data_IF_167390955601
#
_entry.id   IF_167390955601
#
_cell.length_a   1.000
_cell.length_b   1.000
_cell.length_c   1.000
_cell.angle_alpha   90.00
_cell.angle_beta   90.00
_cell.angle_gamma   90.00
#
_symmetry.space_group_name_H-M   'P 1'
#
loop_
_entity.id
_entity.type
_entity.pdbx_description
1 polymer ?
#
# COMPACT_ATOMS: atom_id res chain seq x y z
N UNK A 1 -17.87 -12.18 -4.68
CA UNK A 1 -17.09 -11.22 -4.14
C UNK A 1 -17.04 -9.79 -4.83
N UNK A 2 -17.64 -8.65 -3.96
CA UNK A 2 -17.91 -7.69 -4.72
C UNK A 2 -16.11 -6.78 -5.17
N UNK A 3 -16.07 -6.55 -5.98
CA UNK A 3 -14.80 -5.78 -6.70
C UNK A 3 -14.95 -4.14 -5.95
N UNK A 4 -13.34 -4.04 -5.13
CA UNK A 4 -13.62 -2.63 -4.85
C UNK A 4 -12.91 -1.70 -5.71
N UNK A 5 -11.79 -2.48 -6.62
CA UNK A 5 -11.38 -1.76 -7.41
C UNK A 5 -11.34 -2.50 -9.05
N UNK A 6 -11.03 -1.97 -9.61
CA UNK A 6 -11.06 -2.73 -11.16
C UNK A 6 -10.22 -1.65 -11.89
N UNK A 7 -9.49 -2.17 -12.68
CA UNK A 7 -8.35 -1.06 -13.50
C UNK A 7 -8.70 -1.99 -14.79
N UNK A 8 -8.70 -0.98 -15.88
CA UNK A 8 -9.00 -1.61 -17.56
C UNK A 8 -8.06 -1.29 -18.40
N UNK A 9 -6.87 -2.03 -18.44
CA UNK A 9 -6.20 -1.45 -19.75
C UNK A 9 -5.11 -0.15 -19.70
N UNK A 10 -4.94 0.41 -18.51
CA UNK A 10 -4.44 1.73 -18.45
C UNK A 10 -2.73 1.84 -18.85
N UNK A 11 -2.82 3.07 -19.18
CA UNK A 11 -1.39 3.51 -19.82
C UNK A 11 -0.78 4.45 -19.07
N UNK A 12 0.42 4.51 -18.65
CA UNK A 12 0.98 6.10 -17.87
C UNK A 12 2.50 6.27 -18.37
N UNK A 13 2.25 7.17 -18.86
CA UNK A 13 3.72 7.59 -19.72
C UNK A 13 4.15 9.16 -18.56
N UNK A 14 5.86 8.94 -18.53
CA UNK A 14 6.20 10.32 -17.84
C UNK A 14 7.19 10.88 -18.89
N UNK A 15 7.79 12.17 -18.89
CA UNK A 15 8.85 12.86 -20.15
C UNK A 15 9.81 13.32 -18.82
N UNK A 16 10.88 12.71 -18.71
CA UNK A 16 11.93 13.07 -18.54
C UNK A 16 12.80 13.69 -19.16
N UNK A 17 13.21 15.20 -19.57
CA UNK A 17 13.97 16.02 -20.05
C UNK A 17 13.83 15.88 -21.56
N UNK A 18 14.47 15.00 -21.99
CA UNK A 18 13.77 14.29 -23.33
C UNK A 18 13.44 12.98 -24.05
N UNK A 19 13.34 12.36 -23.19
CA UNK A 19 12.73 10.86 -23.02
C UNK A 19 11.41 10.35 -22.32
N UNK A 20 10.50 10.34 -23.29
CA UNK A 20 9.39 9.53 -23.06
C UNK A 20 9.20 8.13 -22.48
N UNK A 21 9.19 7.44 -21.34
CA UNK A 21 8.80 6.12 -20.38
C UNK A 21 7.91 5.87 -20.01
N UNK A 22 7.35 4.66 -20.52
CA UNK A 22 6.11 3.79 -19.94
C UNK A 22 6.20 3.73 -18.56
N UNK A 23 5.71 4.12 -17.62
CA UNK A 23 5.69 3.75 -16.55
C UNK A 23 4.39 2.99 -16.07
N UNK A 24 3.86 2.95 -17.03
CA UNK A 24 2.19 1.66 -16.45
C UNK A 24 2.12 1.42 -18.25
N UNK A 25 2.27 0.18 -18.76
CA UNK A 25 2.15 -0.48 -19.91
C UNK A 25 0.90 -1.05 -19.80
N UNK A 26 -0.47 -0.92 -20.23
CA UNK A 26 -1.96 -1.61 -20.69
C UNK A 26 -1.95 -2.33 -19.25
N UNK A 27 -1.56 -2.06 -18.24
CA UNK A 27 -1.98 -2.68 -17.26
C UNK A 27 -3.81 -2.87 -16.14
N UNK A 28 -4.07 -4.13 -16.64
CA UNK A 28 -5.22 -4.45 -16.32
C UNK A 28 -5.93 -5.19 -14.74
N UNK A 29 -6.17 -4.99 -13.67
CA UNK A 29 -5.95 -5.51 -12.26
C UNK A 29 -7.46 -5.35 -11.48
N UNK A 30 -7.35 -6.32 -10.59
CA UNK A 30 -8.63 -5.69 -9.43
C UNK A 30 -8.19 -6.40 -8.13
N UNK A 31 -9.50 -5.66 -7.34
CA UNK A 31 -8.98 -5.88 -5.93
C UNK A 31 -10.36 -6.80 -5.52
N UNK A 32 -10.57 -7.48 -5.06
CA UNK A 32 -12.00 -8.19 -4.46
C UNK A 32 -11.75 -7.68 -2.96
N UNK A 33 -13.13 -7.24 -2.61
CA UNK A 33 -13.36 -7.25 -0.91
C UNK A 33 -12.76 -8.60 -0.10
N UNK A 34 -12.32 -7.92 0.91
CA UNK A 34 -11.56 -8.84 2.31
C UNK A 34 -9.84 -9.46 1.64
N UNK A 35 -9.44 -9.06 0.36
CA UNK A 35 -8.14 -9.37 -0.14
C UNK A 35 -7.18 -8.86 0.22
N UNK A 36 -6.18 -9.33 0.27
CA UNK A 36 -4.61 -8.78 0.16
C UNK A 36 -3.88 -8.98 -0.49
N UNK A 37 -3.75 -7.84 -1.61
CA UNK A 37 -2.69 -8.16 -3.39
C UNK A 37 -1.60 -7.78 -2.85
N UNK A 38 -0.36 -8.04 -3.20
CA UNK A 38 0.81 -8.05 -3.40
C UNK A 38 1.33 -7.45 -5.21
N UNK A 39 2.15 -6.70 -4.97
CA UNK A 39 2.42 -6.05 -6.37
C UNK A 39 4.19 -5.99 -5.72
N UNK A 40 5.15 -6.76 -6.59
CA UNK A 40 6.36 -6.95 -6.50
C UNK A 40 6.83 -6.92 -8.02
N UNK A 41 7.92 -6.46 -7.70
CA UNK A 41 8.51 -6.61 -8.83
C UNK A 41 9.99 -5.39 -8.47
N UNK A 42 11.12 -5.22 -9.32
CA UNK A 42 12.44 -4.52 -9.13
C UNK A 42 11.96 -2.77 -9.09
N UNK A 43 12.79 -1.79 -8.36
CA UNK A 43 12.34 -0.62 -8.33
C UNK A 43 13.05 -0.17 -9.99
N UNK A 44 11.71 0.99 -10.02
CA UNK A 44 11.16 1.44 -11.02
C UNK A 44 10.39 0.45 -12.44
N UNK A 45 9.80 -0.36 -11.86
CA UNK A 45 9.24 -1.62 -12.57
C UNK A 45 7.60 -1.03 -12.77
N UNK A 46 7.33 0.12 -12.25
CA UNK A 46 5.82 0.97 -12.28
C UNK A 46 4.79 0.94 -10.80
N UNK A 47 5.26 -0.04 -9.73
CA UNK A 47 4.58 -0.66 -8.77
C UNK A 47 3.75 0.96 -8.19
N UNK A 48 4.83 1.66 -7.80
CA UNK A 48 3.89 3.33 -7.02
C UNK A 48 3.35 3.87 -8.00
N UNK A 49 3.48 3.92 -8.99
CA UNK A 49 3.26 4.50 -10.54
C UNK A 49 1.26 3.93 -10.22
N UNK A 50 1.25 2.61 -9.92
CA UNK A 50 0.08 1.88 -9.99
C UNK A 50 -0.91 2.52 -9.06
N UNK A 51 -0.51 2.97 -7.83
CA UNK A 51 -1.02 2.76 -6.45
C UNK A 51 -1.41 4.25 -6.58
N UNK A 52 -0.46 5.32 -7.57
CA UNK A 52 -0.79 6.71 -7.66
C UNK A 52 -2.21 6.71 -8.43
N UNK A 53 -2.08 5.97 -9.61
CA UNK A 53 -3.17 5.86 -9.80
C UNK A 53 -4.23 5.53 -9.85
N UNK A 54 -4.06 4.53 -8.83
CA UNK A 54 -5.06 4.08 -7.55
C UNK A 54 -5.88 4.92 -7.03
N UNK A 55 -5.45 5.95 -6.27
CA UNK A 55 -5.54 6.75 -5.45
C UNK A 55 -6.27 7.77 -6.46
N UNK A 56 -5.90 8.03 -6.94
CA UNK A 56 -5.99 8.93 -8.02
C UNK A 56 -5.40 10.22 -7.82
N UNK A 57 -4.25 9.80 -7.53
CA UNK A 57 -3.17 11.39 -7.36
C UNK A 57 -2.49 11.66 -8.52
N UNK A 58 -2.86 10.65 -9.49
CA UNK A 58 -2.39 11.07 -10.70
C UNK A 58 -3.56 10.38 -11.78
N UNK A 59 -3.59 10.89 -13.04
CA UNK A 59 -4.95 10.34 -13.86
C UNK A 59 -4.38 9.25 -14.91
N UNK A 60 -4.55 8.24 -15.35
CA UNK A 60 -3.87 7.63 -16.66
C UNK A 60 -4.39 8.50 -17.48
N UNK A 61 -3.22 8.09 -18.56
CA UNK A 61 -2.97 8.56 -20.35
C UNK A 61 -4.26 7.86 -21.09
N UNK A 62 -4.78 6.69 -20.80
CA UNK A 62 -5.45 5.71 -21.16
C UNK A 62 -5.97 4.72 -20.52
N UNK A 63 -7.01 4.40 -20.31
CA UNK A 63 -7.72 3.01 -19.98
C UNK A 63 -8.38 3.48 -18.88
N UNK A 64 -9.24 2.47 -17.98
CA UNK A 64 -10.04 3.62 -17.16
C UNK A 64 -9.76 2.79 -15.33
N UNK A 65 -9.85 3.44 -14.67
CA UNK A 65 -10.12 2.33 -12.80
C UNK A 65 -11.12 2.98 -12.36
N UNK A 66 -11.96 2.00 -11.92
CA UNK A 66 -12.61 2.26 -11.23
C UNK A 66 -12.70 1.52 -9.88
N UNK A 67 -13.36 2.83 -9.11
CA UNK A 67 -13.75 2.51 -7.44
C UNK A 67 -14.96 2.34 -6.79
N UNK A 68 -15.02 1.26 -5.90
CA UNK A 68 -16.63 0.64 -5.96
C UNK A 68 -17.67 0.95 -6.92
N UNK A 69 -17.23 0.46 -7.81
CA UNK A 69 -18.02 0.41 -8.98
C UNK A 69 -18.60 1.55 -10.02
N UNK A 70 -18.00 2.55 -9.83
CA UNK A 70 -17.60 4.01 -10.34
C UNK A 70 -16.04 4.30 -10.76
N UNK A 71 -16.63 5.08 -12.16
CA UNK A 71 -15.08 5.66 -12.37
C UNK A 71 -14.85 6.24 -11.41
N UNK A 72 -13.30 6.22 -11.49
CA UNK A 72 -12.58 7.25 -10.42
C UNK A 72 -12.48 8.30 -10.42
N UNK A 73 -13.24 9.20 -10.18
CA UNK A 73 -13.05 11.00 -10.36
C UNK A 73 -11.87 11.56 -9.29
N UNK A 74 -10.96 12.19 -10.12
CA UNK A 74 -9.92 13.18 -9.29
C UNK A 74 -10.60 14.33 -8.17
N UNK A 75 -12.19 14.47 -8.59
CA UNK A 75 -12.65 15.54 -7.90
C UNK A 75 -13.17 15.16 -6.75
N UNK A 76 -13.41 13.92 -6.78
CA UNK A 76 -14.86 12.83 -5.85
C UNK A 76 -13.57 13.02 -4.58
N UNK A 77 -14.06 13.90 -3.62
CA UNK A 77 -13.48 13.86 -1.81
C UNK A 77 -13.89 12.62 -1.77
N UNK A 78 -15.20 12.14 -1.53
CA UNK A 78 -15.36 10.94 -0.70
C UNK A 78 -14.57 9.81 -0.42
N UNK A 79 -13.71 9.35 -1.57
CA UNK A 79 -13.26 8.18 -1.87
C UNK A 79 -12.51 8.38 -0.99
N UNK A 80 -11.94 9.82 -0.26
CA UNK A 80 -10.89 9.47 0.46
C UNK A 80 -11.24 8.95 1.81
N UNK A 81 -12.02 8.96 2.56
CA UNK A 81 -12.78 8.45 3.53
C UNK A 81 -12.31 6.48 3.15
N UNK A 82 -12.94 6.29 2.13
CA UNK A 82 -12.95 4.64 2.01
C UNK A 82 -11.94 4.12 1.37
N UNK A 83 -11.04 5.06 0.51
CA UNK A 83 -9.77 4.47 0.15
C UNK A 83 -8.49 5.32 0.83
N UNK A 84 -7.63 4.77 1.66
CA UNK A 84 -6.69 5.22 2.36
C UNK A 84 -5.04 5.26 1.95
N UNK A 85 -4.08 5.43 1.67
CA UNK A 85 -2.24 5.61 1.18
C UNK A 85 -1.80 5.69 2.44
N UNK A 86 -0.89 4.56 2.45
CA UNK A 86 -0.16 4.55 3.45
C UNK A 86 1.72 4.57 2.60
N UNK A 87 2.62 5.65 2.74
CA UNK A 87 3.79 5.98 2.10
C UNK A 87 4.47 5.14 2.65
N UNK A 88 5.57 5.19 1.94
CA UNK A 88 7.17 4.22 2.23
C UNK A 88 7.65 5.45 3.32
N UNK A 89 7.67 6.83 3.66
CA UNK A 89 8.32 7.60 4.22
C UNK A 89 6.85 8.31 5.56
N UNK A 90 6.48 7.40 5.78
CA UNK A 90 5.70 8.00 7.09
C UNK A 90 5.49 8.93 7.61
N UNK A 91 6.67 9.47 8.18
CA UNK A 91 7.57 10.38 9.00
C UNK A 91 6.78 11.76 7.67
N UNK A 92 7.32 11.88 6.37
CA UNK A 92 7.07 12.89 5.63
C UNK A 92 5.66 12.78 5.24
N UNK A 93 5.09 12.08 5.59
CA UNK A 93 3.04 11.66 5.84
C UNK A 93 3.00 12.76 6.63
N UNK A 94 3.01 13.20 7.51
CA UNK A 94 2.63 14.39 8.83
C UNK A 94 2.94 15.53 8.30
N UNK A 95 2.46 16.60 8.57
CA UNK A 95 2.80 17.66 9.14
C UNK A 95 3.49 17.78 10.15
N UNK A 96 4.82 18.31 10.14
CA UNK A 96 6.19 18.48 11.09
C UNK A 96 5.92 19.12 12.03
N UNK A 97 4.62 20.38 11.97
CA UNK A 97 4.23 21.53 13.10
C UNK A 97 3.21 20.97 13.90
N UNK A 98 2.57 19.26 13.71
CA UNK A 98 1.58 19.10 14.63
C UNK A 98 1.93 17.76 15.45
N UNK A 99 1.59 17.32 16.55
CA UNK A 99 1.37 16.57 17.44
C UNK A 99 0.60 14.95 16.47
N UNK A 100 1.02 13.53 16.95
CA UNK A 100 -0.08 12.40 16.02
C UNK A 100 -1.28 12.76 16.72
N UNK A 101 -1.60 13.28 17.85
CA UNK A 101 -2.89 13.88 18.24
C UNK A 101 -3.97 14.88 17.39
N UNK A 102 -3.01 15.50 17.21
CA UNK A 102 -3.65 16.73 16.35
C UNK A 102 -3.98 16.20 14.97
N UNK A 103 -3.00 15.19 14.16
CA UNK A 103 -2.93 14.94 13.16
C UNK A 103 -3.95 13.75 12.72
N UNK A 104 -4.58 12.90 14.12
CA UNK A 104 -5.46 11.97 14.48
C UNK A 104 -6.98 13.05 14.12
N UNK A 105 -7.07 13.98 14.95
CA UNK A 105 -8.12 14.70 14.95
C UNK A 105 -8.28 15.67 13.71
N UNK A 106 -7.26 15.58 12.53
CA UNK A 106 -7.48 16.43 11.49
C UNK A 106 -8.97 14.97 10.39
N UNK A 107 -8.40 13.97 11.43
CA UNK A 107 -9.37 12.91 10.21
C UNK A 107 -10.76 13.28 10.68
N UNK A 108 -10.24 13.14 12.19
CA UNK A 108 -12.00 13.03 12.74
C UNK A 108 -12.63 14.90 12.13
N UNK A 109 -12.33 15.48 11.98
CA UNK A 109 -12.69 16.97 11.38
C UNK A 109 -13.12 16.93 10.08
N UNK A 110 -12.66 16.35 9.47
CA UNK A 110 -12.49 16.35 7.96
C UNK A 110 -12.91 15.13 6.93
N UNK A 111 -12.81 14.24 7.73
CA UNK A 111 -13.25 12.77 6.88
C UNK A 111 -13.83 11.47 7.56
N UNK A 112 -14.15 11.78 9.12
CA UNK A 112 -14.64 10.83 9.51
C UNK A 112 -15.09 11.23 11.20
N UNK A 113 -16.13 11.96 11.09
CA UNK A 113 -16.83 12.45 12.50
C UNK A 113 -16.74 11.64 13.68
N UNK A 114 -16.89 10.54 13.04
CA UNK A 114 -17.13 9.10 13.74
C UNK A 114 -15.97 8.33 14.27
N UNK A 115 -14.89 8.78 14.18
CA UNK A 115 -13.76 8.01 14.59
C UNK A 115 -13.49 7.78 15.57
N UNK A 116 -12.93 6.49 15.79
CA UNK A 116 -12.53 6.33 17.14
C UNK A 116 -11.83 7.34 18.26
N UNK A 117 -12.32 7.26 19.45
CA UNK A 117 -10.84 8.00 20.05
C UNK A 117 -9.83 7.87 20.06
N UNK A 118 -8.26 9.09 19.50
CA UNK A 118 -7.22 8.81 19.32
C UNK A 118 -6.52 7.48 20.76
N UNK A 119 -6.83 6.87 21.72
CA UNK A 119 -6.25 6.55 22.76
C UNK A 119 -6.87 4.72 22.08
N UNK A 120 -7.78 4.67 21.52
CA UNK A 120 -7.95 3.43 20.52
C UNK A 120 -7.11 2.90 19.43
N UNK A 121 -7.19 4.30 18.44
CA UNK A 121 -6.64 4.08 17.48
C UNK A 121 -5.00 3.62 17.70
N UNK A 122 -4.56 4.61 18.53
CA UNK A 122 -2.94 4.50 19.15
C UNK A 122 -2.90 2.92 19.26
N UNK A 123 -3.47 2.40 20.24
CA UNK A 123 -3.84 0.61 20.95
C UNK A 123 -3.65 -0.03 20.03
N UNK A 124 -4.90 0.11 19.31
CA UNK A 124 -4.60 -0.79 17.92
C UNK A 124 -3.33 -1.32 17.39
N UNK A 125 -2.69 0.05 16.97
CA UNK A 125 -1.77 -0.07 16.13
C UNK A 125 0.03 -0.55 17.57
N UNK A 126 -0.31 -0.87 18.48
CA UNK A 126 0.14 -1.44 19.65
C UNK A 126 1.40 0.18 20.25
N UNK A 127 0.69 1.38 20.17
CA UNK A 127 1.28 2.45 20.36
C UNK A 127 0.67 2.87 22.00
N UNK A 128 1.62 3.31 23.06
CA UNK A 128 0.95 4.28 24.13
C UNK A 128 0.42 4.99 23.95
N UNK A 129 -0.49 5.66 24.81
CA UNK A 129 -1.36 6.79 24.31
C UNK A 129 -0.44 8.11 24.89
N UNK A 130 0.51 7.91 25.23
CA UNK A 130 1.41 9.10 25.63
C UNK A 130 2.35 9.52 24.14
N UNK A 131 2.05 8.87 22.96
CA UNK A 131 2.32 9.25 21.82
C UNK A 131 1.88 9.97 21.33
N UNK A 132 0.44 10.24 21.92
CA UNK A 132 -0.49 11.48 20.74
C UNK A 132 -0.10 12.96 20.98
N UNK A 133 1.09 12.93 22.33
CA UNK A 133 1.75 14.25 22.21
C UNK A 133 2.83 14.59 21.39
N UNK A 134 3.72 13.16 21.07
CA UNK A 134 4.91 13.32 20.14
C UNK A 134 4.18 14.09 18.82
N UNK A 135 5.46 14.86 18.49
CA UNK A 135 6.10 14.72 17.04
C UNK A 135 6.66 14.01 16.21
N UNK A 136 6.13 14.00 14.93
CA UNK A 136 6.79 13.06 14.15
C UNK A 136 8.10 12.79 14.13
N UNK A 137 9.13 13.94 14.36
CA UNK A 137 10.24 13.59 14.40
C UNK A 137 11.30 13.24 15.81
N UNK A 138 10.01 13.37 16.28
CA UNK A 138 10.71 12.51 18.17
C UNK A 138 10.17 11.08 18.38
N UNK A 139 9.74 9.97 17.16
CA UNK A 139 9.12 8.97 17.14
C UNK A 139 10.46 8.20 16.53
N UNK A 140 10.37 6.90 16.26
CA UNK A 140 11.77 6.20 15.16
C UNK A 140 10.79 5.80 14.20
N UNK A 141 11.31 5.32 13.29
CA UNK A 141 10.95 4.77 11.88
C UNK A 141 9.41 3.56 12.13
N UNK A 142 9.35 2.64 12.87
CA UNK A 142 8.61 1.64 13.10
C UNK A 142 7.30 2.29 13.63
N UNK A 143 7.40 3.26 15.44
CA UNK A 143 6.32 4.29 15.91
C UNK A 143 5.52 5.15 15.06
N UNK A 144 6.42 5.66 14.22
CA UNK A 144 5.91 6.71 13.01
C UNK A 144 4.66 6.16 12.02
N UNK A 145 5.31 4.67 11.54
CA UNK A 145 4.35 3.94 10.49
C UNK A 145 3.33 3.51 11.06
N UNK A 146 3.73 2.91 12.59
CA UNK A 146 2.74 2.70 13.02
C UNK A 146 1.52 3.77 13.23
N UNK A 147 1.67 4.98 13.75
CA UNK A 147 1.05 5.95 13.81
C UNK A 147 0.47 6.88 12.09
N UNK A 148 1.11 5.78 11.10
CA UNK A 148 0.85 6.40 9.75
C UNK A 148 -0.38 5.07 9.40
N UNK A 149 -0.36 4.23 9.95
CA UNK A 149 -1.53 3.00 9.91
C UNK A 149 -2.69 4.05 11.17
N UNK A 150 -2.59 4.24 12.29
CA UNK A 150 -3.26 4.88 13.10
C UNK A 150 -3.97 5.45 12.43
N UNK A 151 -3.81 6.60 11.82
CA UNK A 151 -4.45 7.52 10.68
C UNK A 151 -4.68 7.15 9.99
N UNK A 152 -4.69 6.27 9.00
CA UNK A 152 -5.13 5.59 7.79
C UNK A 152 -6.84 4.81 8.55
N UNK A 153 -6.50 3.90 9.85
CA UNK A 153 -7.55 3.72 10.30
C UNK A 153 -8.69 4.52 10.87
N UNK A 154 -8.18 6.18 11.36
CA UNK A 154 -9.42 6.91 11.64
C UNK A 154 -10.41 7.25 10.44
N UNK A 155 -9.63 7.10 9.68
CA UNK A 155 -10.69 7.22 8.17
C UNK A 155 -12.10 5.78 8.40
N UNK A 156 -11.93 5.10 9.08
CA UNK A 156 -12.66 3.58 8.61
C UNK A 156 -12.93 3.35 7.06
N UNK A 157 -11.19 2.63 6.72
CA UNK A 157 -11.07 2.51 4.88
C UNK A 157 -11.81 1.36 5.05
N UNK A 158 -12.01 1.04 3.41
CA UNK A 158 -12.31 -0.27 3.01
C UNK A 158 -11.08 -0.55 2.07
N UNK A 159 -10.33 -0.28 2.10
CA UNK A 159 -9.01 -0.40 1.12
C UNK A 159 -8.06 0.58 1.80
N UNK A 160 -6.89 -0.22 1.62
CA UNK A 160 -5.36 0.21 2.22
C UNK A 160 -4.48 0.10 0.66
N UNK A 161 -3.72 1.17 0.51
CA UNK A 161 -3.03 1.45 -0.37
C UNK A 161 -1.15 0.90 0.41
N UNK A 162 -0.71 0.12 0.54
CA UNK A 162 0.44 0.17 0.99
C UNK A 162 1.86 0.69 0.01
N UNK A 163 2.62 1.36 -0.16
CA UNK A 163 3.48 2.25 -0.85
C UNK A 163 4.94 1.40 -0.18
N UNK A 164 5.84 0.36 -0.37
CA UNK A 164 6.77 -0.04 -0.01
C UNK A 164 6.90 0.54 1.78
N UNK A 165 5.83 0.41 2.88
CA UNK A 165 5.98 1.04 3.70
C UNK A 165 6.91 0.13 5.07
N UNK A 166 7.67 -1.08 4.21
CA UNK A 166 8.93 -1.34 5.35
C UNK A 166 10.22 -0.92 4.73
N UNK A 167 10.35 -0.41 3.81
CA UNK A 167 11.20 -0.55 3.13
C UNK A 167 12.58 -0.10 4.05
N UNK A 168 12.55 0.94 4.86
CA UNK A 168 13.25 1.83 5.99
C UNK A 168 13.27 0.80 7.25
N UNK A 169 12.74 0.49 7.64
CA UNK A 169 12.86 -0.53 8.91
C UNK A 169 13.63 -1.67 8.58
N UNK A 170 14.20 -1.82 10.16
CA UNK A 170 15.21 -3.11 10.35
C UNK A 170 14.05 -4.97 9.95
N UNK A 171 14.70 -5.37 9.72
CA UNK A 171 13.91 -6.59 9.39
C UNK A 171 12.23 -7.40 10.48
N UNK A 172 13.15 -7.22 12.01
CA UNK A 172 12.37 -7.56 13.09
C UNK A 172 10.69 -6.43 13.16
N UNK A 173 11.03 -5.50 12.79
CA UNK A 173 10.18 -4.09 12.51
C UNK A 173 9.62 -4.38 11.27
N UNK A 174 9.82 -4.87 10.33
CA UNK A 174 9.15 -4.88 8.89
C UNK A 174 8.17 -6.24 9.24
N UNK A 175 8.67 -7.38 9.91
CA UNK A 175 7.77 -8.21 10.11
C UNK A 175 6.74 -8.17 11.12
N UNK A 176 7.04 -7.33 12.37
CA UNK A 176 5.70 -6.86 12.78
C UNK A 176 4.69 -5.80 12.50
N UNK A 177 5.13 -4.95 11.53
CA UNK A 177 4.62 -4.08 11.03
C UNK A 177 3.06 -5.60 9.95
N UNK A 178 3.89 -5.70 9.00
CA UNK A 178 3.11 -6.75 8.25
C UNK A 178 2.41 -7.54 8.89
N UNK A 179 2.80 -8.07 10.18
CA UNK A 179 1.70 -8.87 11.26
C UNK A 179 0.56 -7.74 11.62
N UNK A 180 1.20 -6.56 12.09
CA UNK A 180 -0.29 -5.85 12.52
C UNK A 180 -0.65 -5.90 11.71
N UNK A 181 -0.54 -4.92 10.23
CA UNK A 181 -1.32 -4.95 9.07
C UNK A 181 -2.20 -5.80 8.46
N UNK A 182 -1.74 -7.42 8.57
CA UNK A 182 -2.57 -8.25 8.29
C UNK A 182 -3.94 -8.58 9.28
N UNK A 183 -3.24 -8.30 10.72
CA UNK A 183 -4.38 -8.32 11.83
C UNK A 183 -5.79 -7.48 11.31
N UNK A 184 -5.37 -6.38 11.27
CA UNK A 184 -6.23 -4.79 11.48
C UNK A 184 -6.81 -5.14 9.74
N UNK A 185 -6.80 -5.78 8.71
CA UNK A 185 -7.29 -5.98 7.27
C UNK A 185 -8.18 -7.10 8.04
N UNK A 186 -7.99 -8.07 8.45
CA UNK A 186 -8.70 -9.15 8.74
C UNK A 186 -10.36 -8.56 9.81
N UNK A 187 -9.64 -7.86 10.97
CA UNK A 187 -10.29 -7.61 12.11
C UNK A 187 -11.37 -6.28 11.67
N UNK A 188 -10.91 -5.75 10.47
CA UNK A 188 -11.76 -4.24 9.98
C UNK A 188 -12.30 -4.92 9.09
N UNK A 189 -12.17 -5.94 8.08
CA UNK A 189 -12.29 -6.38 6.63
C UNK A 189 -12.14 -5.61 5.78
N UNK A 190 -11.09 -4.68 6.07
CA UNK A 190 -10.48 -4.19 5.09
C UNK A 190 -9.43 -4.95 3.95
N UNK A 191 -9.58 -4.66 2.74
CA UNK A 191 -9.24 -4.80 1.85
C UNK A 191 -7.46 -4.30 1.43
N UNK A 192 -6.84 -5.24 1.06
CA UNK A 192 -5.10 -3.98 0.67
C UNK A 192 -4.19 -4.55 -0.55
N UNK A 193 -3.92 -3.34 -1.16
CA UNK A 193 -2.67 -3.62 -2.39
C UNK A 193 -1.29 -2.82 -1.46
N UNK A 194 -0.36 -4.25 -1.35
CA UNK A 194 0.77 -4.16 -0.42
C UNK A 194 1.40 -4.25 -1.83
N UNK A 195 2.38 -2.86 -1.73
CA UNK A 195 3.20 -2.75 -2.84
C UNK A 195 4.97 -3.16 -2.07
N UNK A 196 5.97 -3.67 -2.57
CA UNK A 196 7.00 -4.49 -1.77
C UNK A 196 7.84 -5.04 -2.91
N UNK A 197 8.98 -5.28 -2.42
CA UNK A 197 10.29 -5.76 -3.49
C UNK A 197 10.52 -7.03 -2.52
N UNK A 198 10.18 -7.34 -1.43
CA UNK A 198 10.00 -8.48 -0.22
C UNK A 198 9.37 -9.60 -0.50
N UNK A 199 10.36 -10.46 -0.77
CA UNK A 199 8.84 -11.62 -1.21
C UNK A 199 8.81 -12.41 0.42
N UNK A 200 9.56 -12.67 0.88
CA UNK A 200 9.04 -13.29 2.35
C UNK A 200 7.81 -12.58 3.12
N UNK A 201 7.88 -11.23 3.29
CA UNK A 201 7.00 -10.33 3.59
C UNK A 201 5.36 -10.64 3.40
N UNK A 202 5.88 -10.44 1.77
CA UNK A 202 4.70 -10.39 0.87
C UNK A 202 4.00 -12.00 0.74
N UNK A 203 4.99 -12.90 1.07
CA UNK A 203 4.14 -14.27 1.19
C UNK A 203 3.50 -15.01 2.30
N UNK A 204 3.71 -14.05 3.62
CA UNK A 204 3.14 -14.08 4.52
C UNK A 204 1.75 -13.45 4.65
N UNK A 205 2.09 -12.39 3.96
CA UNK A 205 0.84 -10.99 3.99
C UNK A 205 -0.12 -11.45 3.13
N UNK A 206 0.04 -11.53 1.95
CA UNK A 206 -0.60 -11.42 0.73
C UNK A 206 -1.77 -12.71 0.27
N UNK A 207 -3.01 -13.20 -0.35
CA UNK A 207 -3.45 -13.82 -0.58
C UNK A 207 -3.34 -14.20 -1.87
N UNK A 208 -3.14 -13.05 -3.09
CA UNK A 208 -2.76 -12.96 -3.97
C UNK A 208 -1.35 -12.32 -4.63
N UNK A 209 -0.61 -12.49 -5.69
CA UNK A 209 0.62 -11.53 -5.98
C UNK A 209 0.35 -11.38 -7.62
N UNK A 210 0.60 -10.16 -7.90
CA UNK A 210 1.36 -9.69 -9.27
C UNK A 210 2.35 -9.22 -9.54
N UNK A 211 3.25 -9.75 -10.21
CA UNK A 211 4.55 -9.98 -10.87
C UNK A 211 4.73 -8.50 -11.87
N UNK A 212 5.28 -7.30 -11.89
CA UNK A 212 5.42 -6.46 -12.27
C UNK A 212 6.94 -6.55 -12.75
N UNK A 213 7.18 -5.89 -14.03
CA UNK A 213 8.08 -5.64 -14.69
C UNK A 213 8.00 -4.65 -15.89
N UNK A 214 8.46 -3.67 -15.75
CA UNK A 214 9.03 -2.66 -17.42
C UNK A 214 7.32 -1.90 -17.27
N UNK A 215 7.08 -1.85 -16.54
CA UNK A 215 5.83 -1.52 -16.98
C UNK A 215 4.07 -1.94 -16.69
N UNK A 216 4.65 -3.94 -16.87
CA UNK A 216 3.68 -4.51 -17.23
C UNK A 216 3.45 -5.54 -15.99
N UNK A 217 1.86 -5.94 -15.87
CA UNK A 217 2.13 -7.44 -15.06
C UNK A 217 2.11 -8.40 -15.87
N UNK A 218 3.00 -9.15 -15.89
CA UNK A 218 4.12 -10.27 -16.24
C UNK A 218 3.12 -11.79 -15.87
N UNK A 219 3.44 -11.62 -14.52
CA UNK A 219 2.69 -12.76 -14.27
C UNK A 219 1.61 -12.02 -12.48
N UNK A 220 0.59 -13.28 -13.05
CA UNK A 220 -0.36 -13.75 -11.52
C UNK A 220 -0.89 -14.66 -10.88
N UNK A 221 -1.23 -14.45 -9.47
CA UNK A 221 -1.98 -15.74 -9.05
C UNK A 221 -1.69 -15.65 -7.51
N UNK A 222 -2.77 -16.94 -7.24
CA UNK A 222 -2.48 -17.40 -5.74
C UNK A 222 -0.93 -17.03 -4.88
N UNK A 223 -0.60 -16.57 -4.12
CA UNK A 223 0.83 -16.26 -3.68
C UNK A 223 1.32 -17.39 -3.23
N UNK A 224 0.91 -18.17 -3.04
CA UNK A 224 1.28 -20.14 -2.97
C UNK A 224 1.87 -20.40 -4.19
N UNK A 225 1.35 -20.82 -4.78
CA UNK A 225 1.14 -21.32 -6.83
C UNK A 225 2.26 -20.36 -7.14
N UNK A 226 2.18 -18.97 -7.55
CA UNK A 226 3.19 -18.06 -8.07
C UNK A 226 4.62 -18.20 -7.34
N UNK A 227 4.49 -18.02 -5.95
CA UNK A 227 6.04 -18.25 -5.20
C UNK A 227 7.01 -19.99 -5.82
N UNK A 228 5.78 -20.50 -5.75
CA UNK A 228 6.46 -22.58 -5.48
C UNK A 228 6.56 -22.63 -7.03
N UNK A 229 5.85 -21.95 -7.94
CA UNK A 229 5.75 -22.82 -9.38
C UNK A 229 5.67 -21.86 -10.19
N UNK A 230 6.42 -20.64 -10.25
CA UNK A 230 6.36 -19.31 -11.38
C UNK A 230 6.78 -19.94 -12.15
N UNK A 231 5.71 -19.17 -13.46
CA UNK A 231 5.91 -19.14 -14.96
C UNK A 231 6.71 -18.91 -15.55
N UNK A 232 6.64 -17.37 -15.63
CA UNK A 232 7.25 -16.48 -16.10
C UNK A 232 9.12 -16.71 -15.79
N UNK A 233 9.61 -16.15 -16.96
CA UNK A 233 11.15 -16.44 -16.68
C UNK A 233 11.74 -15.24 -15.85
N UNK A 234 10.97 -14.04 -15.72
CA UNK A 234 11.32 -13.15 -15.33
C UNK A 234 11.13 -13.24 -13.40
N UNK A 235 9.69 -13.81 -13.04
CA UNK A 235 9.70 -14.47 -11.83
C UNK A 235 10.48 -15.28 -11.07
N UNK A 236 10.59 -16.18 -12.36
CA UNK A 236 11.96 -17.24 -11.65
C UNK A 236 13.45 -16.43 -11.26
N UNK A 237 13.64 -15.62 -12.43
CA UNK A 237 15.10 -14.95 -11.66
C UNK A 237 15.22 -14.14 -10.35
N UNK A 238 14.04 -13.46 -10.48
CA UNK A 238 13.74 -12.70 -9.11
C UNK A 238 13.55 -13.61 -7.84
N UNK A 239 12.76 -14.68 -7.92
CA UNK A 239 13.26 -16.12 -6.89
C UNK A 239 14.59 -16.24 -6.81
N UNK A 240 15.04 -16.71 -7.32
CA UNK A 240 16.68 -17.29 -7.15
C UNK A 240 17.14 -16.12 -7.06
N UNK A 241 17.13 -15.00 -6.98
CA UNK A 241 18.01 -14.39 -6.60
C UNK A 241 17.91 -13.76 -4.93
N UNK A 242 16.48 -14.02 -4.57
CA UNK A 242 16.31 -13.69 -2.93
C UNK A 242 16.79 -15.22 -2.51
N UNK A 243 16.21 -16.30 -2.92
CA UNK A 243 16.97 -17.04 -2.46
C UNK A 243 18.31 -17.77 -2.18
N UNK A 244 18.90 -17.24 -3.12
CA UNK A 244 20.79 -16.96 -2.90
C UNK A 244 21.12 -16.12 -1.93
N UNK A 245 20.27 -15.11 -1.06
CA UNK A 245 20.71 -13.84 -0.44
C UNK A 245 20.52 -14.91 1.20
N UNK A 246 19.49 -15.55 1.24
CA UNK A 246 19.35 -16.20 2.56
C UNK A 246 20.32 -17.45 3.00
N UNK A 247 20.76 -18.43 1.89
CA UNK A 247 21.24 -19.03 1.42
C UNK A 247 23.11 -18.65 1.92
N UNK A 248 23.55 -17.41 2.05
CA UNK A 248 24.57 -17.06 2.06
C UNK A 248 24.85 -16.55 3.24
N UNK A 249 24.08 -16.51 4.13
CA UNK A 249 23.94 -16.18 5.65
C UNK A 249 24.03 -17.42 6.61
#
# INVERSE_FOLDING_TARGET
MERLIQVENVVKSFRDKKQQFLAVDHVSLHLDEGEIVGIIGESGSGKSTILRLLSGIIKPDEGKVMLFGKLLDSKDRSRFRDLQMIFQDARASFDKQYTIEQSLNEVRKYLNPNALENRFLLQEVGLDISFANKYPYEMSGGECQRAAIARALACDPKVLLCDEITSALDVITQEKICSLLKHLCHQHHISAIFVSHDLPLVSNLCDRVMIMKDGKIVEEGKTKDVLQKPQHPYTKELLRHILKIETAE
#
